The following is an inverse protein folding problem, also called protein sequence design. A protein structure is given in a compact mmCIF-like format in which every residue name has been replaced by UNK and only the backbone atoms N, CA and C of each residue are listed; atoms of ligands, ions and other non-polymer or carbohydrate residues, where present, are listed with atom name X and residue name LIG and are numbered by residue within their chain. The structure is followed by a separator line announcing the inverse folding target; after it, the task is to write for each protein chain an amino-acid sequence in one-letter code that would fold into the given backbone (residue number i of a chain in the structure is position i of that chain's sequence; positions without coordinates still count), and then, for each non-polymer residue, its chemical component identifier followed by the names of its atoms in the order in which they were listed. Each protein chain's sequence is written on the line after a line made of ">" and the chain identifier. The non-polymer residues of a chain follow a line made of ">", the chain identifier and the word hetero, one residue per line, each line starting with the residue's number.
data_IF_244806066064
#
_entry.id   IF_244806066064
#
_cell.length_a   1.000
_cell.length_b   1.000
_cell.length_c   1.000
_cell.angle_alpha   90.00
_cell.angle_beta   90.00
_cell.angle_gamma   90.00
#
_symmetry.space_group_name_H-M   'P 1'
#
loop_
_entity.id
_entity.type
_entity.pdbx_description
1 polymer ?
#
# COMPACT_ATOMS: atom_id res chain seq x y z
N UNK A 1 -11.90 -10.83 2.32
CA UNK A 1 -11.38 -9.95 1.71
C UNK A 1 -12.07 -9.42 0.78
N UNK A 2 -12.22 -8.10 0.37
CA UNK A 2 -12.64 -7.41 -0.61
C UNK A 2 -12.65 -8.05 -1.53
N UNK A 3 -14.01 -8.20 -2.77
CA UNK A 3 -14.27 -8.20 -3.71
C UNK A 3 -12.80 -7.72 -4.81
N UNK A 4 -12.80 -6.79 -5.09
CA UNK A 4 -11.68 -6.01 -5.94
C UNK A 4 -10.13 -6.63 -5.67
N UNK A 5 -9.87 -7.00 -4.15
CA UNK A 5 -8.40 -7.44 -3.96
C UNK A 5 -8.60 -8.94 -3.88
N UNK A 6 -9.64 -9.78 -4.32
CA UNK A 6 -9.79 -11.21 -4.42
C UNK A 6 -9.47 -11.24 -5.44
N UNK A 7 -10.15 -10.33 -6.25
CA UNK A 7 -9.94 -10.46 -8.27
C UNK A 7 -8.23 -10.47 -8.84
N UNK A 8 -7.85 -9.44 -7.93
CA UNK A 8 -6.36 -9.97 -8.61
C UNK A 8 -5.79 -11.12 -8.36
N UNK A 9 -6.31 -12.13 -7.32
CA UNK A 9 -5.43 -13.23 -6.75
C UNK A 9 -6.13 -14.78 -8.08
N UNK A 10 -7.25 -14.54 -8.30
CA UNK A 10 -8.17 -15.49 -8.79
C UNK A 10 -7.82 -16.19 -9.94
N UNK A 11 -6.96 -16.09 -10.89
CA UNK A 11 -6.43 -16.10 -12.13
C UNK A 11 -5.20 -17.25 -11.83
N UNK A 12 -4.35 -17.32 -10.07
CA UNK A 12 -3.95 -18.22 -9.67
C UNK A 12 -4.33 -19.10 -8.77
N UNK A 13 -5.94 -18.99 -7.98
CA UNK A 13 -6.21 -20.02 -7.22
C UNK A 13 -8.02 -19.51 -7.65
N UNK A 14 -7.83 -21.01 -8.56
CA UNK A 14 -9.68 -21.13 -9.36
C UNK A 14 -10.54 -21.64 -8.44
N UNK A 15 -10.25 -21.67 -7.34
CA UNK A 15 -11.37 -22.37 -6.42
C UNK A 15 -11.79 -21.10 -5.15
N UNK A 16 -11.27 -19.92 -5.92
CA UNK A 16 -11.06 -18.49 -4.35
C UNK A 16 -12.61 -18.12 -5.16
N UNK A 17 -13.63 -18.07 -3.50
CA UNK A 17 -14.77 -17.66 -3.41
C UNK A 17 -14.91 -16.37 -2.12
N UNK A 18 -15.51 -15.68 -2.62
CA UNK A 18 -16.32 -14.94 -1.49
C UNK A 18 -16.84 -14.94 -0.52
N UNK A 19 -16.82 -14.87 0.81
CA UNK A 19 -17.82 -14.76 1.75
C UNK A 19 -19.10 -14.35 1.45
N UNK A 20 -19.95 -14.25 1.69
CA UNK A 20 -21.06 -13.88 1.29
C UNK A 20 -21.19 -12.04 2.52
N UNK A 21 -20.84 -12.14 3.60
CA UNK A 21 -20.33 -10.97 4.55
C UNK A 21 -19.40 -10.13 3.49
N UNK A 22 -18.71 -10.19 2.91
CA UNK A 22 -17.71 -9.50 2.04
C UNK A 22 -18.14 -8.32 1.75
N UNK A 23 -19.91 -8.56 0.97
CA UNK A 23 -19.99 -7.69 -0.03
C UNK A 23 -21.19 -6.48 1.01
N UNK A 24 -21.23 -6.25 1.84
CA UNK A 24 -21.41 -5.48 2.99
C UNK A 24 -20.34 -4.66 3.42
N UNK A 25 -19.04 -4.39 3.20
CA UNK A 25 -18.43 -3.64 3.35
C UNK A 25 -18.54 -2.38 2.71
N UNK A 26 -18.35 -1.53 3.10
CA UNK A 26 -18.50 -0.43 2.92
C UNK A 26 -17.13 0.30 2.72
N UNK A 27 -17.11 1.00 1.73
CA UNK A 27 -15.58 2.15 0.75
C UNK A 27 -14.85 2.52 2.23
N UNK A 28 -13.12 2.55 1.99
CA UNK A 28 -12.68 2.96 1.89
C UNK A 28 -12.73 4.39 2.57
N UNK A 29 -12.81 4.98 3.49
CA UNK A 29 -13.23 6.55 3.83
C UNK A 29 -11.46 7.64 3.35
N UNK A 30 -12.74 8.59 2.22
CA UNK A 30 -11.54 9.56 2.14
C UNK A 30 -10.09 9.33 0.56
N UNK A 31 -10.68 7.82 -0.02
CA UNK A 31 -10.74 7.75 -0.95
C UNK A 31 -11.22 7.30 -2.07
N UNK A 32 -10.80 7.72 -3.51
CA UNK A 32 -11.81 7.05 -4.76
C UNK A 32 -11.71 5.77 -4.45
N UNK A 33 -10.98 4.70 -4.52
CA UNK A 33 -11.17 3.26 -4.86
C UNK A 33 -10.51 2.79 -3.83
N UNK A 34 -11.15 1.56 -3.23
CA UNK A 34 -10.48 0.11 -2.76
C UNK A 34 -9.14 -0.29 -2.94
N UNK A 35 -8.75 -0.16 -4.65
CA UNK A 35 -7.99 -0.95 -4.77
C UNK A 35 -7.28 0.42 -6.20
N UNK A 36 -6.09 0.12 -5.95
CA UNK A 36 -5.49 1.54 -7.03
C UNK A 36 -3.97 1.12 -7.20
N UNK A 37 -3.32 1.25 -8.63
CA UNK A 37 -2.33 0.67 -8.73
C UNK A 37 -1.59 2.39 -9.24
N UNK A 38 -0.33 2.54 -8.68
CA UNK A 38 0.30 4.08 -9.32
C UNK A 38 1.48 3.60 -10.23
N UNK A 39 1.50 4.07 -11.62
CA UNK A 39 3.03 4.53 -12.71
C UNK A 39 3.46 5.66 -12.38
N UNK A 40 4.80 5.12 -12.08
CA UNK A 40 6.10 6.43 -12.20
C UNK A 40 7.25 5.92 -12.84
N UNK A 41 7.95 7.00 -13.21
CA UNK A 41 8.99 6.31 -13.58
C UNK A 41 10.35 7.26 -13.16
N UNK A 42 10.28 7.95 -11.75
CA UNK A 42 10.90 8.16 -10.80
C UNK A 42 12.12 6.99 -10.66
N UNK A 43 13.28 8.13 -10.77
CA UNK A 43 14.22 6.83 -10.92
C UNK A 43 14.68 6.09 -8.76
N UNK A 44 15.30 5.32 -8.88
CA UNK A 44 15.54 4.74 -7.44
C UNK A 44 17.02 5.49 -7.17
N UNK A 45 17.40 5.59 -5.98
CA UNK A 45 18.77 5.24 -5.36
C UNK A 45 19.04 4.48 -4.62
N UNK A 46 20.18 3.45 -4.72
CA UNK A 46 21.16 2.75 -4.27
C UNK A 46 22.26 3.43 -2.96
N UNK A 47 22.09 2.65 -2.06
CA UNK A 47 22.91 3.34 -0.74
C UNK A 47 23.84 2.42 -0.74
N UNK A 48 25.22 2.66 -1.45
CA UNK A 48 26.22 1.40 -1.56
C UNK A 48 26.85 0.99 -0.28
N UNK A 49 26.70 1.57 1.03
CA UNK A 49 26.72 0.91 1.81
C UNK A 49 25.63 -0.69 2.79
N UNK A 50 24.17 -0.51 2.11
CA UNK A 50 23.59 -1.21 2.33
C UNK A 50 23.34 -2.54 1.51
N UNK A 51 23.47 -2.44 0.45
CA UNK A 51 23.31 -3.08 -0.67
C UNK A 51 21.99 -3.13 -0.92
N UNK A 52 20.92 -2.05 -1.12
CA UNK A 52 19.86 -1.77 -0.80
C UNK A 52 19.46 -0.56 -1.84
N UNK A 53 18.28 -0.69 -2.22
CA UNK A 53 17.90 0.30 -3.25
C UNK A 53 16.81 1.59 -2.14
N UNK A 54 16.15 2.30 -2.90
CA UNK A 54 14.93 3.03 -2.18
C UNK A 54 15.08 4.11 -3.22
N UNK A 55 13.58 3.85 -3.22
CA UNK A 55 12.77 5.16 -4.53
C UNK A 55 12.13 6.43 -3.87
N UNK A 56 13.06 7.48 -3.42
CA UNK A 56 12.65 8.93 -2.57
C UNK A 56 11.39 9.59 -3.17
N UNK A 57 10.92 9.26 -4.32
CA UNK A 57 9.74 9.53 -4.71
C UNK A 57 8.56 8.89 -3.70
N UNK A 58 8.43 7.45 -4.16
CA UNK A 58 7.58 6.61 -3.54
C UNK A 58 7.77 6.67 -2.13
N UNK A 59 8.68 6.52 -1.25
CA UNK A 59 8.96 7.37 0.02
C UNK A 59 7.93 8.01 0.60
N UNK A 60 8.16 9.05 -0.11
CA UNK A 60 7.63 10.48 0.24
C UNK A 60 5.59 10.95 -0.22
N UNK A 61 6.01 9.68 -1.71
CA UNK A 61 4.19 9.56 -2.23
C UNK A 61 3.73 8.63 -1.15
N UNK A 62 4.22 7.29 -0.49
CA UNK A 62 3.62 6.72 0.35
C UNK A 62 3.11 6.99 2.19
N UNK A 63 3.62 7.92 2.15
CA UNK A 63 4.22 8.54 3.37
C UNK A 63 2.92 9.41 3.49
N UNK A 64 2.92 10.65 2.53
CA UNK A 64 1.34 11.21 2.87
C UNK A 64 0.21 10.74 2.34
N UNK A 65 0.16 9.41 1.54
CA UNK A 65 -1.07 8.57 1.50
C UNK A 65 -1.52 7.79 3.05
N UNK A 66 -0.55 7.21 3.55
CA UNK A 66 -0.58 6.77 4.46
C UNK A 66 -0.97 7.75 6.02
N UNK A 67 -0.78 8.76 5.89
CA UNK A 67 -1.28 10.16 6.98
C UNK A 67 -2.58 10.64 6.39
N UNK A 68 -3.27 10.51 5.39
CA UNK A 68 -4.54 10.85 4.72
C UNK A 68 -5.32 10.15 5.27
N UNK A 69 -5.47 8.59 5.17
CA UNK A 69 -6.52 7.83 6.72
C UNK A 69 -6.87 8.36 7.78
N UNK A 70 -5.36 9.27 8.61
CA UNK A 70 -5.73 9.72 9.79
C UNK A 70 -6.85 10.88 9.74
N UNK A 71 -6.53 11.92 9.14
CA UNK A 71 -7.88 12.51 8.97
C UNK A 71 -9.14 12.09 8.64
N UNK A 72 -9.47 10.83 8.55
CA UNK A 72 -10.83 10.13 8.39
C UNK A 72 -11.42 9.00 9.36
N UNK A 73 -10.22 9.87 10.77
CA UNK A 73 -10.76 8.85 12.10
C UNK A 73 -10.28 7.73 11.80
N UNK A 74 -9.24 7.17 10.80
CA UNK A 74 -8.56 5.90 11.08
C UNK A 74 -7.36 5.52 12.39
N UNK A 75 -7.37 5.08 12.47
CA UNK A 75 -6.25 4.91 14.01
C UNK A 75 -5.03 4.18 13.42
N UNK A 76 -3.65 4.50 13.60
CA UNK A 76 -2.49 4.04 13.09
C UNK A 76 -2.51 2.93 13.15
N UNK A 77 -2.65 2.01 14.42
CA UNK A 77 -3.12 0.69 14.29
C UNK A 77 -3.74 -0.13 13.23
N UNK A 78 -4.31 0.57 12.52
CA UNK A 78 -4.94 0.00 11.10
C UNK A 78 -4.26 0.22 9.99
N UNK A 79 -3.26 0.62 9.61
CA UNK A 79 -2.35 1.11 8.90
C UNK A 79 -1.24 0.29 8.61
N UNK A 80 -0.75 0.12 7.83
CA UNK A 80 0.04 -0.94 7.75
C UNK A 80 0.96 -0.67 6.53
N UNK A 81 2.44 0.01 6.12
CA UNK A 81 2.84 0.27 4.85
C UNK A 81 4.05 -1.24 4.92
N UNK A 82 3.91 -1.61 3.69
CA UNK A 82 4.79 -2.90 3.48
C UNK A 82 5.63 -2.60 2.26
N UNK A 83 7.30 -2.74 1.91
CA UNK A 83 7.59 -3.04 1.38
C UNK A 83 9.15 -4.12 1.11
N UNK A 84 9.40 -4.39 -0.11
CA UNK A 84 10.75 -5.26 -0.46
C UNK A 84 11.44 -5.03 0.18
N UNK A 85 12.19 -4.02 0.19
CA UNK A 85 13.45 -3.39 0.29
C UNK A 85 13.73 -2.64 1.76
N UNK A 86 14.92 -2.99 2.04
CA UNK A 86 15.21 -2.60 3.63
C UNK A 86 15.51 -1.33 3.40
N UNK A 87 16.50 -0.97 2.11
CA UNK A 87 16.53 0.54 2.18
C UNK A 87 15.36 1.56 2.11
N UNK A 88 14.57 1.01 1.14
CA UNK A 88 13.11 1.63 1.41
C UNK A 88 12.69 2.01 2.30
N UNK A 89 12.41 0.45 3.32
CA UNK A 89 11.81 0.98 5.07
C UNK A 89 12.91 1.55 5.66
N UNK A 90 14.04 1.47 5.50
CA UNK A 90 14.61 2.94 6.20
C UNK A 90 14.13 4.42 5.81
N UNK A 91 14.05 4.90 4.35
CA UNK A 91 13.66 5.87 3.70
C UNK A 91 12.63 6.61 4.20
N UNK A 92 11.86 5.04 4.87
CA UNK A 92 9.67 5.46 4.64
C UNK A 92 10.32 6.16 6.41
N UNK A 93 11.13 5.39 7.09
CA UNK A 93 10.85 5.53 8.25
C UNK A 93 11.52 6.98 8.62
N UNK A 94 12.60 7.71 7.51
CA UNK A 94 12.92 8.98 7.62
C UNK A 94 11.74 10.07 7.64
N UNK A 95 10.45 9.80 6.79
CA UNK A 95 9.55 10.50 6.58
C UNK A 95 7.74 10.40 6.98
N UNK A 96 7.82 9.58 8.06
CA UNK A 96 6.73 9.12 8.61
C UNK A 96 6.39 9.89 10.46
#
# INVERSE_FOLDING_TARGET
>A
MRQDIADNMRHIYPGLHDHNHVRFYGDVKGLAKNVMFINHNEPESSNGELKSFANPFEADYVAKIAKHPLLQNYNVSQITVLTTYTGQLLELKRRV
#
